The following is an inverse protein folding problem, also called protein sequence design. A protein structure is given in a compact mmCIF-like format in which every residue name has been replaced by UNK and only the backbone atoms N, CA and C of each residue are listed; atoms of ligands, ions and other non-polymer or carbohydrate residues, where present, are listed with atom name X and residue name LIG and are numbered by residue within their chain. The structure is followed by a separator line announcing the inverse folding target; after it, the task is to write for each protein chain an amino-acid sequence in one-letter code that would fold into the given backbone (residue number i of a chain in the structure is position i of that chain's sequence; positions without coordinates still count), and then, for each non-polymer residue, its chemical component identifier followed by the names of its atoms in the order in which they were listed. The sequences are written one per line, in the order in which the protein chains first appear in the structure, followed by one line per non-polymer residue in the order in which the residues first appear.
data_IF_730144815571
#
_entry.id   IF_730144815571
#
_cell.length_a   1.000
_cell.length_b   1.000
_cell.length_c   1.000
_cell.angle_alpha   90.00
_cell.angle_beta   90.00
_cell.angle_gamma   90.00
#
_symmetry.space_group_name_H-M   'P 1'
#
loop_
_entity.id
_entity.type
_entity.pdbx_description
1 polymer ?
#
# COMPACT_ATOMS: atom_id res chain seq x y z
N UNK A 1 -1.42 2.03 0.94
CA UNK A 1 -0.98 0.65 1.42
C UNK A 1 -2.00 0.98 2.93
N UNK A 2 -2.60 0.15 3.91
CA UNK A 2 -3.15 -0.07 5.21
C UNK A 2 -2.10 -0.84 5.99
N UNK A 3 -3.50 -0.08 7.55
CA UNK A 3 -2.49 -1.28 8.43
C UNK A 3 -3.77 -2.19 8.63
N UNK A 4 -3.58 -3.61 9.18
CA UNK A 4 -4.37 -4.17 9.69
C UNK A 4 -4.37 -5.23 10.70
N UNK A 5 -5.01 -5.86 11.56
CA UNK A 5 -4.79 -6.72 12.32
C UNK A 5 -5.91 -7.46 12.84
N UNK A 6 -5.55 -8.55 13.31
CA UNK A 6 -6.73 -10.01 13.37
C UNK A 6 -7.06 -10.05 15.25
N UNK A 7 -6.18 -8.99 15.84
CA UNK A 7 -5.92 -9.08 17.23
C UNK A 7 -6.40 -7.73 17.67
N UNK A 8 -6.34 -6.95 17.42
CA UNK A 8 -6.45 -5.44 17.92
C UNK A 8 -7.50 -4.39 16.84
N UNK A 9 -8.85 -3.55 17.78
CA UNK A 9 -9.11 -2.92 16.97
C UNK A 9 -8.64 -1.03 16.65
N UNK A 10 -7.58 -1.30 17.31
CA UNK A 10 -6.71 0.28 16.91
C UNK A 10 -5.28 0.21 17.17
N UNK A 11 -4.62 1.42 16.04
CA UNK A 11 -3.08 1.62 16.53
C UNK A 11 -2.75 2.12 17.52
N UNK A 12 -3.41 2.61 18.31
CA UNK A 12 -3.05 2.89 20.13
C UNK A 12 -2.49 2.08 20.63
N UNK A 13 -3.46 0.26 20.25
CA UNK A 13 -3.53 -0.81 20.77
C UNK A 13 -2.11 -1.12 20.97
N UNK A 14 -0.91 -0.98 19.99
CA UNK A 14 0.18 -1.33 19.66
C UNK A 14 1.17 -1.60 20.89
N UNK A 15 1.38 -3.07 21.23
CA UNK A 15 2.05 -3.54 22.42
C UNK A 15 3.60 -2.86 22.14
N UNK A 16 4.20 -3.54 23.20
CA UNK A 16 5.72 -2.92 23.22
C UNK A 16 6.42 -4.76 22.93
N UNK A 17 6.70 -4.37 22.07
CA UNK A 17 7.86 -5.64 21.18
C UNK A 17 6.58 -5.94 20.05
N UNK A 18 5.60 -5.55 19.11
CA UNK A 18 4.79 -5.66 18.44
C UNK A 18 5.54 -6.87 17.27
N UNK A 19 4.57 -7.67 16.86
CA UNK A 19 5.36 -7.89 15.70
C UNK A 19 5.09 -7.44 14.33
N UNK A 20 5.36 -7.10 13.08
CA UNK A 20 4.82 -6.51 12.13
C UNK A 20 5.37 -7.01 10.95
N UNK A 21 4.34 -7.78 10.07
CA UNK A 21 4.53 -7.68 8.88
C UNK A 21 4.61 -6.71 7.77
N UNK A 22 5.70 -6.59 6.93
CA UNK A 22 6.07 -5.44 5.80
C UNK A 22 6.05 -6.49 4.55
N UNK A 23 6.09 -5.55 3.18
CA UNK A 23 6.42 -6.00 2.27
C UNK A 23 7.58 -6.03 2.02
N UNK A 24 8.43 -7.01 1.31
CA UNK A 24 9.91 -7.08 1.21
C UNK A 24 10.30 -6.30 -0.98
N UNK A 25 9.83 -6.04 -1.09
CA UNK A 25 9.70 -5.36 -2.30
C UNK A 25 10.29 -3.59 -1.95
N UNK A 26 11.11 -3.45 -3.01
CA UNK A 26 11.44 -1.96 -2.49
C UNK A 26 10.30 -0.28 -2.74
N UNK A 27 9.50 -0.94 -3.16
CA UNK A 27 8.83 0.15 -3.69
C UNK A 27 7.39 0.33 -2.51
N UNK A 28 6.77 -0.91 -2.24
CA UNK A 28 5.79 -0.98 -1.25
C UNK A 28 6.59 -0.97 -0.03
N UNK A 29 7.54 -1.47 0.36
CA UNK A 29 8.46 -1.24 1.30
C UNK A 29 8.39 -0.09 1.96
N UNK A 30 9.14 0.76 1.20
CA UNK A 30 8.85 2.20 1.42
C UNK A 30 8.03 3.13 1.89
N UNK A 31 6.88 2.67 0.94
CA UNK A 31 5.18 2.97 1.40
C UNK A 31 4.88 2.54 2.59
N UNK A 32 5.02 1.55 2.97
CA UNK A 32 4.76 0.81 4.24
C UNK A 32 5.30 1.47 5.13
N UNK A 33 6.43 1.83 5.28
CA UNK A 33 7.20 2.76 6.21
C UNK A 33 6.82 3.88 6.69
N UNK A 34 7.07 4.68 5.44
CA UNK A 34 6.29 5.76 5.55
C UNK A 34 5.32 6.19 6.32
N UNK A 35 3.99 5.22 5.87
CA UNK A 35 2.59 5.04 6.55
C UNK A 35 2.75 5.03 8.01
N UNK A 36 3.67 4.14 8.51
CA UNK A 36 4.07 3.75 10.03
C UNK A 36 4.97 4.71 10.65
N UNK A 37 5.64 5.75 9.92
CA UNK A 37 5.88 6.91 10.63
C UNK A 37 4.94 7.56 10.38
N UNK A 38 3.77 7.66 9.54
CA UNK A 38 2.96 8.93 9.99
C UNK A 38 2.24 8.68 11.02
N UNK A 39 1.93 7.20 11.32
CA UNK A 39 0.86 6.92 12.27
C UNK A 39 1.63 6.94 13.49
N UNK A 40 2.92 7.70 13.51
CA UNK A 40 3.96 7.93 14.84
C UNK A 40 4.42 6.59 15.70
N UNK A 41 4.20 5.24 14.68
CA UNK A 41 5.03 4.04 15.04
C UNK A 41 6.34 4.19 15.23
N UNK A 42 7.04 4.91 13.90
CA UNK A 42 8.74 4.57 14.09
C UNK A 42 8.85 6.22 13.39
N UNK A 43 10.04 6.58 13.52
CA UNK A 43 11.12 7.98 12.79
C UNK A 43 12.17 7.36 11.94
N UNK A 44 11.49 8.19 10.61
CA UNK A 44 12.52 7.85 9.61
C UNK A 44 13.98 8.63 9.54
N UNK A 45 15.38 8.38 9.27
CA UNK A 45 16.20 9.37 8.77
C UNK A 45 15.53 10.53 7.95
N UNK A 46 15.53 11.70 7.84
CA UNK A 46 15.02 12.55 7.28
C UNK A 46 16.06 12.92 5.99
N UNK A 47 16.92 12.55 6.01
CA UNK A 47 17.68 12.20 4.34
C UNK A 47 17.63 10.55 3.72
N UNK A 48 16.70 9.98 3.97
CA UNK A 48 16.31 8.47 3.74
C UNK A 48 16.36 8.89 1.79
N UNK A 49 16.02 8.62 1.38
CA UNK A 49 14.92 8.33 -0.04
C UNK A 49 14.07 8.15 -0.17
N UNK A 50 12.80 8.72 0.05
CA UNK A 50 11.69 8.41 0.23
C UNK A 50 10.83 6.96 -0.97
N UNK A 51 11.59 6.82 -1.58
CA UNK A 51 11.53 5.88 -3.41
C UNK A 51 11.84 4.72 -2.29
N UNK A 52 12.74 4.26 -1.42
CA UNK A 52 13.71 3.90 -1.35
C UNK A 52 14.04 3.17 0.16
N UNK A 53 13.06 3.90 0.71
CA UNK A 53 13.58 3.78 2.32
C UNK A 53 13.08 2.10 2.47
N UNK A 54 14.15 1.52 3.80
CA UNK A 54 14.25 0.51 4.16
C UNK A 54 14.48 0.60 5.68
N UNK A 55 14.19 -0.84 6.63
CA UNK A 55 14.25 -0.54 7.85
C UNK A 55 15.46 -0.41 8.64
N UNK A 56 16.85 0.44 8.04
CA UNK A 56 18.11 0.37 7.92
C UNK A 56 18.02 2.36 8.38
N UNK A 57 16.50 2.79 8.10
CA UNK A 57 16.83 4.12 7.63
C UNK A 57 15.78 4.66 8.99
N UNK A 58 15.25 3.66 10.42
CA UNK A 58 14.89 3.78 11.22
C UNK A 58 15.54 4.28 12.36
N UNK A 59 15.29 5.58 12.64
CA UNK A 59 16.22 6.15 13.47
C UNK A 59 15.34 6.00 14.80
N UNK A 60 13.79 6.01 15.54
CA UNK A 60 13.60 5.82 16.41
C UNK A 60 12.46 4.64 16.18
N UNK A 61 11.82 3.86 17.32
CA UNK A 61 11.62 2.70 17.24
C UNK A 61 10.67 2.82 18.97
N UNK A 62 10.13 3.63 19.33
CA UNK A 62 9.64 3.90 20.53
C UNK A 62 8.54 2.67 21.30
N UNK A 63 8.20 1.74 20.13
CA UNK A 63 7.38 0.23 20.78
C UNK A 63 8.23 -0.70 20.64
N UNK A 64 9.68 -0.81 20.30
CA UNK A 64 10.63 -1.74 19.66
C UNK A 64 9.94 -2.46 18.75
N UNK A 65 8.93 -2.77 17.63
CA UNK A 65 8.27 -3.08 16.56
C UNK A 65 9.80 -4.11 16.45
N UNK A 66 9.01 -5.47 15.88
CA UNK A 66 9.93 -6.27 15.47
C UNK A 66 9.65 -6.71 14.26
N UNK A 67 9.71 -6.02 13.13
CA UNK A 67 9.29 -5.86 11.43
C UNK A 67 10.00 -7.24 10.76
N UNK A 68 9.17 -7.95 10.02
CA UNK A 68 9.21 -9.08 9.45
C UNK A 68 9.03 -8.45 7.84
N UNK A 69 10.11 -8.01 6.98
CA UNK A 69 9.52 -7.91 5.54
C UNK A 69 9.70 -9.33 4.66
N UNK A 70 8.75 -9.77 4.41
CA UNK A 70 8.46 -10.60 3.39
C UNK A 70 7.43 -10.83 1.89
N UNK A 71 7.10 -12.22 1.29
CA UNK A 71 6.65 -11.42 0.20
C UNK A 71 5.02 -11.04 0.01
N UNK A 72 4.90 -9.85 -0.46
CA UNK A 72 3.74 -9.02 -0.18
C UNK A 72 2.15 -9.86 -0.12
N UNK A 73 2.23 -11.17 -1.23
CA UNK A 73 1.05 -11.69 -1.24
C UNK A 73 1.18 -12.65 -0.42
N UNK A 74 1.91 -13.44 0.52
CA UNK A 74 1.70 -14.08 1.76
C UNK A 74 1.84 -13.40 2.99
N UNK A 75 1.58 -12.32 2.91
CA UNK A 75 1.40 -11.41 3.95
C UNK A 75 -0.13 -11.66 4.47
N UNK A 76 -1.13 -11.87 4.05
CA UNK A 76 -2.63 -12.54 4.10
C UNK A 76 -2.49 -13.72 5.02
N UNK A 77 -2.41 -14.81 4.35
CA UNK A 77 -2.33 -16.15 4.71
C UNK A 77 -1.62 -16.14 6.11
N UNK A 78 -0.86 -14.99 6.76
CA UNK A 78 0.07 -15.54 8.18
C UNK A 78 -0.35 -13.81 8.51
N UNK A 79 -1.50 -13.64 8.92
CA UNK A 79 -1.80 -12.23 9.59
C UNK A 79 -2.24 -12.98 11.49
N UNK A 80 -2.19 -13.91 11.22
CA UNK A 80 -2.50 -14.79 12.72
C UNK A 80 -1.10 -14.44 13.44
N UNK A 81 -0.01 -14.68 13.12
CA UNK A 81 1.15 -14.47 13.49
C UNK A 81 1.92 -13.41 13.88
N UNK A 82 1.23 -12.55 13.14
CA UNK A 82 2.02 -10.83 13.82
C UNK A 82 0.35 -10.45 14.31
N UNK A 83 0.82 -9.10 15.27
CA UNK A 83 0.11 -8.04 15.99
C UNK A 83 -0.76 -7.10 14.96
N UNK A 84 0.57 -6.77 14.07
CA UNK A 84 -0.15 -5.57 12.52
C UNK A 84 0.25 -6.68 11.15
N UNK A 85 0.04 -6.18 10.34
CA UNK A 85 0.26 -5.89 8.92
C UNK A 85 0.29 -4.96 8.05
N UNK A 86 1.36 -4.25 7.45
CA UNK A 86 0.78 -3.51 6.80
C UNK A 86 1.08 -4.01 4.98
N UNK A 87 -0.30 -3.71 4.46
CA UNK A 87 -0.09 -4.26 3.53
C UNK A 87 -0.92 -3.28 1.91
N UNK A 88 -0.39 -3.55 0.71
CA UNK A 88 -0.72 -2.55 -0.36
C UNK A 88 -2.25 -3.32 -0.37
N UNK A 89 -3.22 -2.20 -1.21
CA UNK A 89 -4.68 -2.39 -1.84
C UNK A 89 -4.85 -3.35 -2.25
N UNK A 90 -3.88 -3.70 -3.44
CA UNK A 90 -4.07 -4.54 -4.11
C UNK A 90 -3.97 -5.93 -3.48
N UNK A 91 -3.11 -6.52 -2.68
CA UNK A 91 -2.88 -7.74 -1.90
C UNK A 91 -4.29 -7.43 -1.02
N UNK A 92 -4.99 -6.35 -0.35
CA UNK A 92 -6.02 -6.69 0.44
C UNK A 92 -7.37 -7.13 -0.63
N UNK A 93 -7.15 -6.34 -1.46
CA UNK A 93 -8.30 -7.25 -2.82
C UNK A 93 -8.40 -8.80 -3.28
N UNK A 94 -7.12 -9.07 -3.32
CA UNK A 94 -6.45 -10.30 -4.12
C UNK A 94 -6.99 -11.46 -2.74
N UNK A 95 -6.23 -10.74 -1.24
CA UNK A 95 -6.42 -11.30 -0.22
C UNK A 95 -7.86 -11.87 -0.09
N UNK A 96 -9.62 -10.71 -0.43
CA UNK A 96 -10.69 -10.73 -0.31
C UNK A 96 -10.24 -10.39 1.21
N UNK A 97 -9.76 -9.30 1.34
CA UNK A 97 -9.37 -9.03 3.11
C UNK A 97 -10.99 -7.46 2.55
N UNK A 98 -11.86 -7.25 3.69
CA UNK A 98 -12.17 -6.20 3.71
C UNK A 98 -11.67 -4.77 3.84
N UNK A 99 -11.63 -3.79 3.05
CA UNK A 99 -10.79 -2.49 2.74
C UNK A 99 -11.29 -1.96 4.52
N UNK A 100 -12.59 -1.69 4.63
CA UNK A 100 -12.96 -1.05 5.94
C UNK A 100 -12.37 -1.04 6.86
N UNK A 101 -11.83 -2.60 7.18
CA UNK A 101 -11.10 -2.85 8.27
C UNK A 101 -9.58 -2.16 8.53
N UNK A 102 -9.41 -1.77 7.63
CA UNK A 102 -8.03 -1.03 7.88
C UNK A 102 -8.31 0.11 9.16
N UNK A 103 -6.81 -0.03 9.42
CA UNK A 103 -7.11 0.73 10.96
C UNK A 103 -6.37 2.03 10.67
N UNK A 104 -5.05 1.93 9.25
CA UNK A 104 -4.72 3.85 9.37
C UNK A 104 -4.44 3.25 7.62
N UNK A 105 -4.52 3.97 7.18
CA UNK A 105 -3.67 4.68 5.28
C UNK A 105 -2.90 4.97 5.44
N UNK A 106 -2.38 4.63 3.61
CA UNK A 106 -1.40 5.91 3.20
C UNK A 106 -1.60 7.09 2.92
N UNK A 107 -0.61 8.00 2.79
CA UNK A 107 -1.35 9.65 2.37
C UNK A 107 -1.36 9.24 0.61
N UNK A 108 -1.85 9.38 -0.08
CA UNK A 108 -1.64 9.38 -1.66
C UNK A 108 -0.57 10.24 -2.05
N UNK A 109 0.64 9.54 -2.25
CA UNK A 109 1.39 10.63 -3.58
C UNK A 109 1.31 10.72 -4.36
N UNK A 110 1.37 12.14 -5.42
CA UNK A 110 1.58 11.67 -6.87
C UNK A 110 2.42 10.36 -7.34
N UNK A 111 3.76 10.48 -7.04
CA UNK A 111 4.27 9.71 -8.00
C UNK A 111 4.25 7.98 -7.39
N UNK A 112 2.72 7.83 -7.02
CA UNK A 112 2.73 6.45 -6.96
C UNK A 112 1.47 6.09 -7.69
N UNK A 113 1.28 6.71 -8.62
CA UNK A 113 -0.19 6.83 -9.74
C UNK A 113 0.14 5.95 -10.75
N UNK A 114 -0.34 4.97 -10.78
CA UNK A 114 0.02 3.95 -11.64
C UNK A 114 -0.55 4.01 -12.84
N UNK A 115 0.57 3.78 -13.84
CA UNK A 115 0.97 4.43 -15.81
C UNK A 115 1.21 3.47 -16.11
N UNK A 116 0.27 3.13 -17.46
CA UNK A 116 0.24 2.44 -18.77
C UNK A 116 1.64 3.03 -19.39
N UNK A 117 2.76 2.47 -19.12
CA UNK A 117 3.65 2.55 -20.17
C UNK A 117 4.12 1.88 -21.29
N UNK A 118 4.54 2.60 -22.49
CA UNK A 118 4.33 1.42 -23.78
C UNK A 118 6.16 2.12 -24.19
N UNK A 119 6.42 1.03 -25.10
CA UNK A 119 7.98 1.98 -25.74
C UNK A 119 7.42 2.91 -26.71
N UNK A 120 8.14 3.70 -27.04
CA UNK A 120 7.86 5.48 -27.70
C UNK A 120 7.59 4.87 -29.06
N UNK A 121 8.62 4.05 -29.77
CA UNK A 121 7.56 3.35 -31.23
C UNK A 121 6.20 3.28 -31.13
N UNK A 122 5.72 2.65 -29.85
CA UNK A 122 4.20 1.95 -30.25
C UNK A 122 3.46 2.72 -29.27
N UNK A 123 3.57 4.49 -28.95
CA UNK A 123 3.16 5.18 -28.06
C UNK A 123 1.63 5.51 -29.00
N UNK A 124 1.99 5.61 -30.27
CA UNK A 124 0.92 5.80 -31.53
C UNK A 124 0.28 4.22 -31.74
N UNK A 125 0.22 3.32 -31.68
CA UNK A 125 -0.24 1.99 -31.97
C UNK A 125 -1.48 2.00 -31.36
N UNK A 126 -2.74 1.22 -32.53
CA UNK A 126 -4.35 1.44 -32.38
C UNK A 126 -4.36 0.42 -30.76
N UNK A 127 -3.71 -0.76 -30.21
CA UNK A 127 -3.83 -1.34 -29.33
C UNK A 127 -3.34 -0.13 -27.69
N UNK A 128 -2.39 0.57 -28.52
CA UNK A 128 -1.80 1.46 -26.86
C UNK A 128 -3.21 2.41 -27.11
N UNK A 129 -3.64 3.25 -27.90
CA UNK A 129 -4.90 3.74 -27.45
C UNK A 129 -6.22 3.14 -27.44
N UNK A 130 -6.41 1.65 -27.57
CA UNK A 130 -7.30 1.18 -27.10
C UNK A 130 -7.25 0.99 -25.37
N UNK A 131 -6.03 0.63 -25.17
CA UNK A 131 -5.82 0.87 -23.64
C UNK A 131 -6.52 1.88 -22.67
N UNK A 132 -6.08 3.42 -23.66
CA UNK A 132 -6.37 4.49 -23.03
C UNK A 132 -7.78 4.45 -23.11
N UNK A 133 -8.51 4.44 -24.16
CA UNK A 133 -10.05 4.65 -24.37
C UNK A 133 -10.65 3.49 -23.42
N UNK A 134 -10.31 2.61 -23.35
CA UNK A 134 -10.74 1.13 -21.95
C UNK A 134 -10.68 1.95 -20.55
N UNK A 135 -9.68 2.43 -20.38
CA UNK A 135 -9.85 3.19 -18.95
C UNK A 135 -10.70 4.56 -18.82
N UNK A 136 -10.62 5.45 -20.61
CA UNK A 136 -11.85 6.28 -20.00
C UNK A 136 -13.49 5.73 -20.07
N UNK A 137 -13.73 4.90 -20.59
CA UNK A 137 -14.50 4.19 -20.86
C UNK A 137 -15.78 4.45 -20.11
N UNK A 138 -17.30 4.44 -20.20
CA UNK A 138 -18.53 4.56 -18.77
C UNK A 138 -18.37 3.57 -18.43
N UNK A 139 -17.99 1.95 -19.04
CA UNK A 139 -17.76 0.68 -18.39
C UNK A 139 -16.48 0.30 -17.48
N UNK A 140 -15.71 1.22 -17.42
CA UNK A 140 -14.66 1.06 -16.21
C UNK A 140 -15.04 1.91 -15.07
N UNK A 141 -15.68 3.30 -15.71
CA UNK A 141 -15.86 4.07 -14.66
C UNK A 141 -17.32 3.25 -13.60
N UNK A 142 -18.23 3.22 -14.30
CA UNK A 142 -18.60 2.04 -13.21
C UNK A 142 -18.38 0.71 -12.62
N UNK A 143 -17.50 0.33 -13.05
CA UNK A 143 -16.89 -0.88 -12.68
C UNK A 143 -16.23 -0.44 -11.62
N UNK A 144 -15.38 0.56 -11.76
CA UNK A 144 -14.99 1.29 -10.42
C UNK A 144 -15.53 2.00 -9.18
N UNK A 145 -16.86 2.65 -9.47
CA UNK A 145 -17.25 2.46 -8.93
C UNK A 145 -18.29 1.70 -7.60
N UNK A 146 -18.33 0.55 -8.42
CA UNK A 146 -19.12 -0.28 -7.60
C UNK A 146 -18.10 -0.93 -7.17
N UNK A 147 -16.46 -1.37 -7.12
CA UNK A 147 -15.81 -2.47 -6.69
C UNK A 147 -14.35 -1.77 -6.30
N UNK A 148 -14.40 -0.64 -6.28
CA UNK A 148 -13.05 0.02 -5.51
C UNK A 148 -13.29 0.05 -3.93
N UNK A 149 -14.28 0.10 -3.32
CA UNK A 149 -14.07 0.07 -1.83
C UNK A 149 -13.33 1.31 -0.96
N UNK A 150 -13.05 1.88 -2.17
CA UNK A 150 -11.73 2.48 -0.87
C UNK A 150 -10.13 2.14 -1.26
N UNK A 151 -9.87 1.12 -2.10
CA UNK A 151 -8.90 0.98 -2.19
C UNK A 151 -7.93 1.73 -3.35
N UNK A 152 -8.33 2.14 -3.95
CA UNK A 152 -8.10 2.41 -5.13
C UNK A 152 -8.13 3.90 -4.99
N UNK A 153 -7.29 5.24 -5.21
CA UNK A 153 -7.32 6.41 -5.45
C UNK A 153 -7.70 6.85 -7.18
N UNK A 154 -8.86 7.51 -7.26
CA UNK A 154 -8.86 7.54 -9.18
C UNK A 154 -8.62 8.99 -9.73
N UNK A 155 -8.01 9.10 -10.66
CA UNK A 155 -7.63 10.81 -10.85
C UNK A 155 -8.78 11.04 -11.36
N UNK A 156 -9.28 12.59 -11.12
CA UNK A 156 -10.51 13.37 -11.93
C UNK A 156 -10.88 13.12 -13.18
N UNK A 157 -10.11 12.66 -13.70
CA UNK A 157 -10.47 12.76 -15.35
C UNK A 157 -10.51 11.30 -15.46
N UNK A 158 -10.80 10.69 -14.73
CA UNK A 158 -11.30 9.07 -14.86
C UNK A 158 -12.24 8.57 -13.94
N UNK A 159 -12.95 9.95 -13.12
CA UNK A 159 -14.27 9.25 -12.45
C UNK A 159 -14.93 9.67 -12.90
#
# INVERSE_FOLDING_TARGET
AGVYSDKYDSIDDIPNGAKVAVPNDASNTARCYLMLQKIGWIKLDENADPSAITQDDITENPHNIKFTEMNSMTIPATMADFDYVAITGSVVYNAGIDASTALANEDIQEYLVLQVVVKKENKDAAWAQAIVDAYHSDEFKEYMKKNNDGLWWIPEELQ
#
